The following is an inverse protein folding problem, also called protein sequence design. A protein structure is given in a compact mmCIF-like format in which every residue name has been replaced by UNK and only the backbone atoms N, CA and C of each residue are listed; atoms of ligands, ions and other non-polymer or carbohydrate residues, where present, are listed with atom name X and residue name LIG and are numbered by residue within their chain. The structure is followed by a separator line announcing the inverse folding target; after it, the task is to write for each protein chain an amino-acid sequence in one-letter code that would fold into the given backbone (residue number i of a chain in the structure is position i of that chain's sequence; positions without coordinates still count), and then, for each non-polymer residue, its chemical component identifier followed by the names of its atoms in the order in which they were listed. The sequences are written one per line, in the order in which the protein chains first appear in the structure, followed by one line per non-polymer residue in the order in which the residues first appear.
data_IF_776913119479
#
_entry.id   IF_776913119479
#
_cell.length_a   1.000
_cell.length_b   1.000
_cell.length_c   1.000
_cell.angle_alpha   90.00
_cell.angle_beta   90.00
_cell.angle_gamma   90.00
#
_symmetry.space_group_name_H-M   'P 1'
#
loop_
_entity.id
_entity.type
_entity.pdbx_description
1 polymer ?
#
# COMPACT_ATOMS: atom_id res chain seq x y z
N UNK A 1 21.58 0.70 7.30
CA UNK A 1 20.84 0.21 6.41
C UNK A 1 20.74 -1.43 5.82
N UNK A 2 20.47 -2.34 5.95
CA UNK A 2 21.10 -3.55 5.52
C UNK A 2 20.53 -3.82 3.78
N UNK A 3 21.83 -4.31 3.14
CA UNK A 3 21.40 -4.62 1.79
C UNK A 3 20.45 -5.53 1.80
N UNK A 4 19.62 -5.29 0.46
CA UNK A 4 18.89 -6.08 0.23
C UNK A 4 18.78 -6.91 -1.24
N UNK A 5 18.84 -8.39 -1.47
CA UNK A 5 18.80 -9.15 -2.61
C UNK A 5 17.02 -9.58 -2.98
N UNK A 6 16.84 -9.71 -4.26
CA UNK A 6 15.93 -10.67 -4.76
C UNK A 6 16.02 -11.95 -4.54
N UNK A 7 15.48 -12.76 -4.85
CA UNK A 7 15.21 -14.26 -4.96
C UNK A 7 16.41 -14.74 -6.50
N UNK A 8 16.32 -14.19 -7.06
CA UNK A 8 17.33 -14.29 -8.33
C UNK A 8 18.67 -13.68 -8.21
N UNK A 9 19.05 -12.94 -7.06
CA UNK A 9 20.11 -12.44 -6.73
C UNK A 9 20.40 -10.81 -6.85
N UNK A 10 19.01 -10.27 -7.49
CA UNK A 10 19.70 -8.43 -7.80
C UNK A 10 19.41 -7.66 -6.76
N UNK A 11 20.18 -6.88 -6.42
CA UNK A 11 20.10 -6.05 -5.45
C UNK A 11 19.07 -5.16 -5.84
N UNK A 12 18.31 -4.64 -4.59
CA UNK A 12 17.68 -3.85 -4.70
C UNK A 12 18.11 -2.60 -4.29
N UNK A 13 17.71 -1.44 -4.85
CA UNK A 13 18.32 -0.13 -4.88
C UNK A 13 17.08 1.03 -4.01
N UNK A 14 17.59 1.40 -3.07
CA UNK A 14 16.55 2.29 -2.03
C UNK A 14 17.07 3.26 -2.42
N UNK A 15 16.51 4.56 -3.14
CA UNK A 15 17.16 5.76 -3.30
C UNK A 15 16.70 6.66 -1.86
N UNK A 16 17.50 7.74 -2.06
CA UNK A 16 17.11 8.60 -0.34
C UNK A 16 15.88 9.09 -0.14
N UNK A 17 15.40 9.33 -1.17
CA UNK A 17 13.89 9.74 -1.06
C UNK A 17 13.28 8.66 -0.53
N UNK A 18 13.50 7.89 -1.16
CA UNK A 18 12.51 6.39 -0.87
C UNK A 18 12.45 6.19 0.96
N UNK A 19 14.42 6.41 0.94
CA UNK A 19 14.15 6.13 2.52
C UNK A 19 13.94 6.82 3.75
N UNK A 20 13.94 8.29 2.75
CA UNK A 20 13.26 9.33 3.96
C UNK A 20 11.67 8.86 4.75
N UNK A 21 10.69 8.66 3.06
CA UNK A 21 9.61 8.84 2.91
C UNK A 21 9.11 7.92 3.94
N UNK A 22 9.93 6.61 3.75
CA UNK A 22 9.42 4.91 4.74
C UNK A 22 9.93 5.40 6.14
N UNK A 23 10.62 6.59 6.48
CA UNK A 23 11.03 6.75 7.64
C UNK A 23 10.68 7.68 8.00
N UNK A 24 9.87 8.66 7.68
CA UNK A 24 8.82 9.34 8.15
C UNK A 24 7.42 9.11 8.52
N UNK A 25 7.07 7.85 7.18
CA UNK A 25 5.68 7.61 7.56
C UNK A 25 5.12 5.85 7.73
N UNK A 26 6.47 5.38 7.74
CA UNK A 26 6.39 3.81 7.58
C UNK A 26 6.65 3.07 9.05
N UNK A 27 5.44 2.04 9.57
CA UNK A 27 5.92 1.09 10.53
C UNK A 27 6.82 -0.10 9.74
N UNK A 28 6.95 -0.16 8.48
CA UNK A 28 7.61 -0.94 7.98
C UNK A 28 9.24 -1.61 8.51
N UNK A 29 9.83 -2.68 8.70
CA UNK A 29 10.94 -2.85 9.31
C UNK A 29 11.69 -3.35 8.59
N UNK A 30 12.61 -3.26 8.16
CA UNK A 30 13.75 -2.98 6.89
C UNK A 30 14.41 -4.68 6.79
N UNK A 31 14.31 -5.04 7.98
CA UNK A 31 14.56 -6.93 8.67
C UNK A 31 13.50 -7.26 7.84
N UNK A 32 12.05 -7.26 7.88
CA UNK A 32 10.93 -7.92 7.58
C UNK A 32 11.19 -7.32 5.82
N UNK A 33 11.14 -6.48 5.53
CA UNK A 33 11.26 -6.08 3.84
C UNK A 33 12.27 -6.89 3.19
N UNK A 34 13.45 -6.91 3.83
CA UNK A 34 14.32 -7.26 3.39
C UNK A 34 14.63 -9.37 3.39
N UNK A 35 13.62 -9.86 3.89
CA UNK A 35 13.11 -10.87 3.49
C UNK A 35 11.82 -11.07 2.91
N UNK A 36 10.84 -10.20 2.71
CA UNK A 36 9.89 -9.94 1.48
C UNK A 36 11.06 -10.10 0.38
N UNK A 37 11.75 -9.24 -0.21
CA UNK A 37 12.00 -9.10 -1.19
C UNK A 37 13.05 -10.12 -1.70
N UNK A 38 13.56 -11.32 -0.52
CA UNK A 38 13.92 -12.13 -1.00
C UNK A 38 13.12 -13.48 -1.75
N UNK A 39 12.21 -13.05 -0.99
CA UNK A 39 10.92 -14.00 -2.17
C UNK A 39 10.39 -13.83 -3.51
N UNK A 40 10.54 -12.54 -3.65
CA UNK A 40 10.83 -11.74 -5.14
C UNK A 40 11.59 -12.31 -6.26
N UNK A 41 10.97 -12.99 -7.19
CA UNK A 41 11.88 -13.00 -8.37
C UNK A 41 11.59 -11.95 -9.59
N UNK A 42 12.93 -10.96 -9.92
CA UNK A 42 12.56 -9.86 -10.43
C UNK A 42 13.70 -10.04 -11.53
N UNK A 43 11.82 -9.81 -13.04
CA UNK A 43 12.95 -9.76 -14.27
C UNK A 43 12.31 -8.47 -15.29
N UNK A 44 12.82 -6.77 -14.25
CA UNK A 44 13.15 -6.07 -14.96
C UNK A 44 11.73 -5.36 -14.98
N UNK A 45 11.37 -4.05 -15.50
CA UNK A 45 9.99 -3.58 -15.36
C UNK A 45 9.37 -3.22 -14.02
N UNK A 46 7.96 -2.18 -14.16
CA UNK A 46 7.37 -2.36 -12.69
C UNK A 46 7.15 -3.70 -12.23
N UNK A 47 7.28 -3.60 -10.68
CA UNK A 47 6.54 -4.55 -10.16
C UNK A 47 5.69 -4.30 -8.52
N UNK A 48 4.82 -4.77 -9.00
CA UNK A 48 4.06 -4.43 -7.28
C UNK A 48 2.66 -5.62 -6.91
N UNK A 49 3.21 -6.39 -5.62
CA UNK A 49 2.66 -7.43 -5.11
C UNK A 49 2.43 -6.83 -3.75
N UNK A 50 1.81 -7.92 -3.26
CA UNK A 50 1.51 -8.10 -1.98
C UNK A 50 2.03 -9.83 -1.69
N UNK A 51 2.73 -9.44 -0.48
CA UNK A 51 4.10 -11.18 -0.33
C UNK A 51 3.33 -11.15 1.35
N UNK A 52 3.14 -12.71 1.33
CA UNK A 52 2.63 -13.25 2.17
C UNK A 52 3.94 -13.81 3.30
N UNK A 53 3.88 -13.77 4.51
CA UNK A 53 5.20 -13.69 5.21
C UNK A 53 5.22 -14.91 6.06
N UNK A 54 3.91 -15.45 6.18
CA UNK A 54 3.36 -17.33 6.78
C UNK A 54 3.16 -16.66 8.42
N UNK A 55 3.69 -15.31 8.68
CA UNK A 55 3.13 -14.86 10.29
C UNK A 55 2.94 -13.30 10.02
N UNK A 56 2.42 -13.06 11.38
CA UNK A 56 2.19 -11.79 11.30
C UNK A 56 3.49 -10.85 11.51
N UNK A 57 2.90 -9.79 11.07
CA UNK A 57 4.35 -8.63 10.80
C UNK A 57 3.92 -7.45 11.09
N UNK A 58 2.87 -7.35 11.18
CA UNK A 58 2.94 -6.13 11.67
C UNK A 58 0.92 -5.76 11.65
N UNK A 59 0.35 -4.59 11.40
CA UNK A 59 -0.58 -3.97 11.46
C UNK A 59 -0.97 -2.97 10.08
N UNK A 60 -2.76 -3.47 9.36
CA UNK A 60 -3.42 -2.72 8.05
C UNK A 60 -4.22 -1.60 8.87
N UNK A 61 -4.17 -0.89 7.94
CA UNK A 61 -5.14 0.44 8.54
C UNK A 61 -6.28 0.21 6.99
N UNK A 62 -6.04 -0.80 6.32
CA UNK A 62 -7.42 -0.98 5.29
C UNK A 62 -7.67 -1.95 5.98
N UNK A 63 -8.91 -2.34 5.96
CA UNK A 63 -9.77 -2.84 6.59
C UNK A 63 -11.32 -3.36 5.94
N UNK A 64 -12.07 -4.51 6.26
CA UNK A 64 -13.31 -5.00 5.25
C UNK A 64 -14.59 -4.63 6.58
N UNK A 65 -14.98 -3.52 6.08
CA UNK A 65 -16.40 -3.33 6.72
C UNK A 65 -17.01 -4.24 6.56
N UNK A 66 -17.97 -4.11 8.48
CA UNK A 66 -18.77 -4.89 8.88
C UNK A 66 -19.74 -4.43 9.06
N UNK A 67 -20.97 -4.94 9.19
CA UNK A 67 -22.60 -4.18 9.20
C UNK A 67 -22.88 -3.31 10.42
N UNK A 68 -21.78 -3.55 11.37
CA UNK A 68 -22.02 -2.60 12.63
C UNK A 68 -21.23 -1.33 12.60
N UNK A 69 -20.24 -1.38 11.43
CA UNK A 69 -19.07 -0.45 11.21
C UNK A 69 -20.01 1.01 10.77
N UNK A 70 -19.88 2.24 11.30
CA UNK A 70 -20.29 3.21 10.72
C UNK A 70 -18.87 3.94 9.95
N UNK A 71 -19.32 4.00 8.77
CA UNK A 71 -18.51 4.47 7.65
C UNK A 71 -18.36 5.85 7.17
N UNK A 72 -17.60 6.64 7.29
CA UNK A 72 -17.62 8.35 6.74
C UNK A 72 -16.77 8.58 5.79
N UNK A 73 -17.07 9.48 4.72
CA UNK A 73 -16.06 9.97 3.41
C UNK A 73 -15.32 11.43 3.83
N UNK A 74 -14.06 11.19 3.76
CA UNK A 74 -13.32 12.11 3.98
C UNK A 74 -12.21 12.37 3.47
N UNK A 75 -12.10 13.79 2.84
CA UNK A 75 -10.71 14.08 1.86
C UNK A 75 -9.52 14.19 2.53
N UNK A 76 -8.64 12.74 1.63
CA UNK A 76 -7.18 12.84 2.48
C UNK A 76 -6.85 14.05 2.01
N UNK A 77 -5.29 14.50 2.90
CA UNK A 77 -4.81 15.20 1.99
C UNK A 77 -3.87 15.21 1.01
N UNK A 78 -4.11 16.13 0.16
CA UNK A 78 -3.66 16.53 -1.38
C UNK A 78 -4.19 14.97 -2.43
N UNK A 79 -5.63 14.41 -2.02
CA UNK A 79 -6.25 13.81 -3.07
C UNK A 79 -7.45 14.68 -3.50
N UNK A 80 -7.95 14.05 -4.97
CA UNK A 80 -9.27 14.97 -5.33
C UNK A 80 -10.24 14.48 -4.62
N UNK A 81 -10.76 13.52 -4.23
CA UNK A 81 -11.82 12.92 -3.88
C UNK A 81 -11.83 12.38 -2.74
N UNK A 82 -13.05 11.85 -2.40
CA UNK A 82 -13.16 11.31 -1.02
C UNK A 82 -12.81 9.77 -0.99
N UNK A 83 -12.61 9.32 0.52
CA UNK A 83 -12.00 7.79 0.43
C UNK A 83 -12.59 7.77 1.99
N UNK A 84 -13.66 6.26 2.52
CA UNK A 84 -14.39 6.04 2.94
C UNK A 84 -13.52 5.48 4.25
N UNK A 85 -13.45 6.04 5.58
CA UNK A 85 -12.96 5.49 6.50
C UNK A 85 -13.67 4.96 7.64
N UNK A 86 -13.41 4.33 8.61
CA UNK A 86 -14.37 3.45 9.63
C UNK A 86 -13.85 4.16 10.82
N UNK A 87 -14.65 4.98 12.22
CA UNK A 87 -13.87 5.29 13.54
C UNK A 87 -14.46 4.06 14.12
N UNK A 88 -13.98 4.05 15.17
CA UNK A 88 -13.85 2.86 16.81
C UNK A 88 -12.86 1.64 16.34
N UNK A 89 -12.22 1.54 15.29
CA UNK A 89 -11.72 0.32 14.68
C UNK A 89 -10.16 0.11 15.21
N UNK A 90 -9.26 -0.59 15.80
CA UNK A 90 -8.25 -0.27 15.72
C UNK A 90 -7.10 -1.11 14.50
N UNK A 91 -6.28 -0.91 13.83
CA UNK A 91 -5.80 -1.69 12.95
C UNK A 91 -5.47 -2.85 13.23
N UNK A 92 -5.53 -3.92 11.89
CA UNK A 92 -5.65 -5.34 11.94
C UNK A 92 -4.54 -5.47 12.30
N UNK A 93 -4.09 -7.07 12.76
CA UNK A 93 -2.78 -7.86 12.27
C UNK A 93 -3.27 -8.18 10.60
N UNK A 94 -1.72 -8.48 9.81
CA UNK A 94 -1.59 -8.51 8.94
C UNK A 94 -0.56 -9.90 8.99
N UNK A 95 -0.43 -10.90 8.12
CA UNK A 95 0.99 -11.30 7.27
C UNK A 95 1.25 -10.89 6.26
N UNK A 96 0.65 -9.98 5.38
CA UNK A 96 1.14 -9.42 4.31
C UNK A 96 1.85 -8.27 4.12
N UNK A 97 2.73 -7.94 3.32
CA UNK A 97 3.83 -7.07 2.73
C UNK A 97 3.87 -6.74 1.93
N UNK A 98 3.32 -5.13 1.18
CA UNK A 98 3.31 -4.92 -0.17
C UNK A 98 4.52 -4.19 -0.44
N UNK A 99 5.36 -4.75 -1.62
CA UNK A 99 6.74 -4.15 -2.18
C UNK A 99 6.52 -3.75 -3.61
N UNK A 100 6.88 -2.79 -3.97
CA UNK A 100 6.63 -1.78 -4.99
C UNK A 100 7.94 -1.32 -5.29
N UNK A 101 8.49 -1.98 -6.73
CA UNK A 101 9.51 -1.77 -7.36
C UNK A 101 9.39 -1.04 -8.57
N UNK A 102 10.44 -0.18 -9.55
CA UNK A 102 10.32 0.04 -10.89
C UNK A 102 12.05 -0.38 -11.11
N UNK A 103 12.32 -0.26 -12.75
CA UNK A 103 13.30 -0.75 -13.52
C UNK A 103 14.14 0.64 -13.40
N UNK A 104 15.66 0.64 -12.64
CA UNK A 104 16.68 1.46 -11.91
C UNK A 104 17.01 1.67 -13.47
N UNK A 105 17.87 2.37 -13.54
CA UNK A 105 18.84 2.89 -15.25
C UNK A 105 19.70 1.52 -15.41
N UNK A 106 19.90 1.06 -14.45
CA UNK A 106 21.06 -0.16 -14.89
C UNK A 106 20.44 -1.55 -14.68
N UNK A 107 19.43 -1.71 -14.54
CA UNK A 107 18.24 -2.55 -14.21
C UNK A 107 17.62 -3.54 -13.23
N UNK A 108 18.35 -2.71 -12.29
CA UNK A 108 17.90 -2.89 -10.49
C UNK A 108 16.92 -2.75 -10.44
N UNK A 109 16.02 -3.57 -9.66
CA UNK A 109 14.83 -3.36 -9.13
C UNK A 109 14.91 -2.08 -8.13
N UNK A 110 14.31 -0.87 -8.20
CA UNK A 110 14.54 0.48 -7.25
C UNK A 110 13.38 0.34 -6.33
N UNK A 111 13.62 0.46 -5.60
CA UNK A 111 12.17 0.54 -4.17
C UNK A 111 11.38 1.50 -4.43
N UNK A 112 10.30 1.87 -4.49
CA UNK A 112 9.51 2.85 -5.16
C UNK A 112 8.94 3.36 -3.54
N UNK A 113 8.16 2.08 -2.80
CA UNK A 113 7.54 2.17 -1.18
C UNK A 113 7.42 0.50 -1.28
N UNK A 114 7.14 0.27 0.45
CA UNK A 114 6.36 -0.35 1.12
C UNK A 114 5.20 -0.62 2.41
N UNK A 115 4.50 -0.88 2.42
CA UNK A 115 3.50 -1.35 3.58
C UNK A 115 2.94 -2.33 4.00
N UNK A 116 2.74 -2.56 4.94
CA UNK A 116 1.77 -3.87 5.55
C UNK A 116 0.39 -3.69 5.30
N UNK A 117 -0.13 -5.26 5.05
CA UNK A 117 -1.44 -5.31 4.47
C UNK A 117 -1.15 -5.90 2.62
N UNK A 118 -2.39 -5.78 2.19
CA UNK A 118 -2.70 -6.09 0.72
C UNK A 118 -2.55 -5.09 -0.02
N UNK A 119 -2.46 -5.40 -1.41
CA UNK A 119 -2.70 -4.60 -2.50
C UNK A 119 -4.31 -4.27 -2.42
N UNK A 120 -4.57 -2.58 -2.08
CA UNK A 120 -5.92 -2.34 -2.70
C UNK A 120 -6.48 -1.45 -3.95
N UNK A 121 -7.04 -1.43 -4.92
CA UNK A 121 -7.55 -1.36 -5.57
C UNK A 121 -7.24 0.08 -5.69
N UNK A 122 -7.55 1.27 -6.89
CA UNK A 122 -7.04 2.74 -6.79
C UNK A 122 -8.75 3.13 -6.61
N UNK A 123 -8.86 4.17 -5.90
CA UNK A 123 -10.47 4.26 -5.68
C UNK A 123 -10.78 4.97 -6.51
N UNK A 124 -12.60 4.77 -6.52
CA UNK A 124 -13.17 5.12 -7.62
C UNK A 124 -13.01 6.64 -8.01
N UNK A 125 -12.67 7.80 -7.40
CA UNK A 125 -12.43 8.78 -7.92
C UNK A 125 -10.86 9.20 -8.75
N UNK A 126 -10.05 8.15 -8.72
CA UNK A 126 -8.57 8.18 -9.17
C UNK A 126 -8.73 8.18 -10.98
N UNK A 127 -8.59 9.60 -11.35
CA UNK A 127 -8.31 9.58 -12.91
C UNK A 127 -7.68 8.67 -13.42
N UNK A 128 -6.67 7.35 -13.29
CA UNK A 128 -6.10 6.53 -13.87
C UNK A 128 -7.20 5.38 -14.20
N UNK A 129 -8.62 5.42 -13.94
CA UNK A 129 -9.31 4.63 -14.32
C UNK A 129 -9.60 4.55 -15.66
N UNK A 130 -9.70 5.87 -16.02
CA UNK A 130 -10.16 5.75 -17.47
C UNK A 130 -9.14 4.85 -18.73
N UNK A 131 -7.99 4.39 -17.64
CA UNK A 131 -6.93 3.57 -18.38
C UNK A 131 -7.57 2.10 -18.15
N UNK A 132 -8.50 1.73 -17.40
CA UNK A 132 -9.13 0.50 -16.85
C UNK A 132 -9.52 -0.19 -17.68
N UNK A 133 -9.72 -1.60 -17.57
CA UNK A 133 -10.92 -1.96 -18.23
C UNK A 133 -11.88 -2.18 -17.32
N UNK A 134 -13.59 -2.64 -17.48
CA UNK A 134 -14.88 -2.79 -17.02
C UNK A 134 -14.67 -3.83 -15.71
N UNK A 135 -13.91 -4.42 -16.47
CA UNK A 135 -13.45 -5.71 -15.05
C UNK A 135 -12.72 -5.10 -13.80
N UNK A 136 -11.64 -4.30 -14.17
CA UNK A 136 -10.65 -3.78 -13.23
C UNK A 136 -11.88 -2.37 -12.45
N UNK A 137 -12.52 -2.08 -13.10
CA UNK A 137 -13.25 -1.07 -12.82
C UNK A 137 -14.13 -1.17 -12.01
N UNK A 138 -15.05 -2.67 -12.06
CA UNK A 138 -16.13 -3.44 -11.48
C UNK A 138 -15.51 -3.86 -10.42
N UNK A 139 -14.06 -4.54 -9.93
CA UNK A 139 -13.47 -4.88 -8.94
C UNK A 139 -12.70 -3.62 -7.87
N UNK A 140 -12.69 -2.58 -8.44
CA UNK A 140 -12.23 -1.60 -7.73
C UNK A 140 -13.14 -0.99 -6.90
N UNK A 141 -15.01 -0.78 -7.93
CA UNK A 141 -16.08 -0.65 -7.11
C UNK A 141 -16.56 -1.59 -5.98
N UNK A 142 -16.08 -2.71 -6.26
CA UNK A 142 -16.94 -3.61 -5.47
C UNK A 142 -15.86 -3.69 -4.15
N UNK A 143 -14.75 -3.84 -4.52
CA UNK A 143 -13.42 -3.25 -3.19
C UNK A 143 -13.65 -2.01 -1.91
N UNK A 144 -13.88 -0.90 -2.82
CA UNK A 144 -14.21 0.38 -1.72
C UNK A 144 -15.50 0.06 -1.39
N UNK A 145 -16.42 -0.65 -1.81
CA UNK A 145 -17.70 -0.76 -1.25
C UNK A 145 -17.82 -1.60 -0.15
N UNK A 146 -17.03 -2.62 0.23
CA UNK A 146 -16.85 -3.40 1.26
C UNK A 146 -15.73 -2.76 2.24
N UNK A 147 -14.71 -2.35 1.43
CA UNK A 147 -13.75 -1.47 2.44
C UNK A 147 -13.67 -0.46 2.96
N UNK A 148 -12.72 0.31 4.02
CA UNK A 148 -12.41 1.49 4.63
C UNK A 148 -11.77 1.24 5.24
N UNK A 149 -10.59 2.68 5.39
CA UNK A 149 -9.29 2.83 6.20
C UNK A 149 -9.96 3.10 7.33
N UNK A 150 -8.86 2.54 8.47
CA UNK A 150 -9.42 3.03 9.49
C UNK A 150 -8.84 4.66 9.87
N UNK A 151 -9.83 5.21 10.73
CA UNK A 151 -9.65 6.83 10.93
C UNK A 151 -8.62 7.11 11.64
N UNK A 152 -7.68 8.09 10.84
CA UNK A 152 -6.69 8.74 11.48
C UNK A 152 -6.65 9.91 10.69
N UNK A 153 -6.76 10.99 11.56
CA UNK A 153 -6.95 12.66 11.48
C UNK A 153 -5.91 13.66 10.66
N UNK A 154 -4.45 12.78 11.26
CA UNK A 154 -3.30 12.97 10.82
C UNK A 154 -3.09 13.05 9.26
N UNK A 155 -3.89 12.14 8.19
CA UNK A 155 -4.28 12.06 7.12
C UNK A 155 -5.91 12.72 6.51
N UNK A 156 -6.14 14.13 7.06
CA UNK A 156 -7.26 14.05 6.42
C UNK A 156 -7.69 15.38 6.09
N UNK A 157 -7.70 16.20 5.36
CA UNK A 157 -7.59 17.42 5.14
C UNK A 157 -9.32 17.74 6.10
N UNK A 158 -9.17 18.33 7.22
CA UNK A 158 -10.37 19.16 7.50
C UNK A 158 -10.78 19.82 7.17
N UNK A 159 -10.41 20.72 6.58
CA UNK A 159 -10.66 22.19 5.88
C UNK A 159 -11.72 22.10 4.62
N UNK A 160 -11.52 20.49 4.21
CA UNK A 160 -12.51 20.08 3.33
C UNK A 160 -13.12 19.28 3.53
N UNK A 161 -14.64 20.09 3.43
CA UNK A 161 -16.09 19.32 3.79
C UNK A 161 -16.74 18.51 2.66
N UNK A 162 -17.26 17.63 3.13
CA UNK A 162 -18.02 16.05 2.19
C UNK A 162 -19.35 17.13 1.74
#
# INVERSE_FOLDING_TARGET
MKKMYTKNGIRVIVPQSTLEHMEAHADVDFDILAEAVKKIEYNGGFYKDSINMGRIIGKTTCVKVDANDEVQHFYRKKRVGTTPFVKGRDPEDTTNIVVIFREGKYGNPMLITSWYGDLAPMEPWDARRKHCTEEEIRECDEFWDSHALIFDESCIDMERVV
#
